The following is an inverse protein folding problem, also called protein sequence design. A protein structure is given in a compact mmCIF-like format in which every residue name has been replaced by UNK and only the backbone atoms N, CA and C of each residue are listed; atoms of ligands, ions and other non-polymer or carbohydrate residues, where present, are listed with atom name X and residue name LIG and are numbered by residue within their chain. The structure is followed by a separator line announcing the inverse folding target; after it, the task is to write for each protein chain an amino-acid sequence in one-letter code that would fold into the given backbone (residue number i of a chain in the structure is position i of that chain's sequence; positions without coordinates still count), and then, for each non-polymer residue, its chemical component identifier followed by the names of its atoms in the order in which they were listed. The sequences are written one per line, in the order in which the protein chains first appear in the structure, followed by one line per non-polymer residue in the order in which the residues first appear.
data_IF_879707356705
#
_entry.id   IF_879707356705
#
_cell.length_a   1.000
_cell.length_b   1.000
_cell.length_c   1.000
_cell.angle_alpha   90.00
_cell.angle_beta   90.00
_cell.angle_gamma   90.00
#
_symmetry.space_group_name_H-M   'P 1'
#
loop_
_entity.id
_entity.type
_entity.pdbx_description
1 polymer ?
#
# COMPACT_ATOMS: atom_id res chain seq x y z
N UNK A 1 -4.51 16.44 18.35
CA UNK A 1 -4.80 17.48 17.56
C UNK A 1 -5.75 17.87 17.81
N UNK A 2 -5.96 19.75 18.02
CA UNK A 2 -7.43 20.03 18.01
C UNK A 2 -7.73 19.98 16.34
N UNK A 3 -9.32 20.38 16.57
CA UNK A 3 -9.88 20.30 15.04
C UNK A 3 -9.22 21.46 13.86
N UNK A 4 -8.78 22.51 14.19
CA UNK A 4 -8.36 23.77 14.17
C UNK A 4 -7.19 23.55 13.24
N UNK A 5 -6.67 22.78 14.07
CA UNK A 5 -5.19 21.83 13.38
C UNK A 5 -5.32 21.40 12.76
N UNK A 6 -5.89 20.09 13.04
CA UNK A 6 -6.33 19.38 11.79
C UNK A 6 -7.02 20.10 10.45
N UNK A 7 -7.37 20.69 10.25
CA UNK A 7 -7.90 21.56 9.43
C UNK A 7 -7.08 22.58 8.28
N UNK A 8 -5.95 22.66 8.66
CA UNK A 8 -4.62 23.32 8.42
C UNK A 8 -4.04 22.21 7.39
N UNK A 9 -4.06 22.90 5.82
CA UNK A 9 -4.19 21.91 4.64
C UNK A 9 -2.86 20.84 4.35
N UNK A 10 -1.90 21.08 5.19
CA UNK A 10 -0.57 19.76 5.03
C UNK A 10 -1.29 18.81 5.79
N UNK A 11 -1.73 18.91 7.20
CA UNK A 11 -2.02 18.40 8.50
C UNK A 11 -3.42 17.49 7.80
N UNK A 12 -4.37 18.00 7.40
CA UNK A 12 -5.43 17.96 6.61
C UNK A 12 -5.16 16.55 5.39
N UNK A 13 -4.58 16.88 4.46
CA UNK A 13 -4.33 16.15 3.48
C UNK A 13 -3.42 14.47 4.11
N UNK A 14 -2.38 14.73 5.21
CA UNK A 14 -1.41 14.02 5.96
C UNK A 14 -2.44 12.88 6.20
N UNK A 15 -3.36 13.64 7.03
CA UNK A 15 -4.64 12.66 7.17
C UNK A 15 -5.04 11.49 6.07
N UNK A 16 -5.70 12.56 5.37
CA UNK A 16 -5.80 11.70 4.55
C UNK A 16 -5.70 11.12 3.59
N UNK A 17 -4.69 11.15 3.11
CA UNK A 17 -3.55 10.51 2.20
C UNK A 17 -3.12 8.90 3.31
N UNK A 18 -2.92 9.23 4.52
CA UNK A 18 -1.99 7.97 4.99
C UNK A 18 -4.05 7.12 5.43
N UNK A 19 -5.40 7.44 5.71
CA UNK A 19 -6.27 7.20 5.90
C UNK A 19 -7.30 6.42 4.43
N UNK A 20 -6.33 6.80 3.35
CA UNK A 20 -6.99 6.19 2.26
C UNK A 20 -5.95 4.80 1.81
N UNK A 21 -4.65 5.20 1.83
CA UNK A 21 -3.72 3.84 2.26
C UNK A 21 -4.23 2.80 2.91
N UNK A 22 -4.60 3.53 4.60
CA UNK A 22 -4.84 2.21 5.44
C UNK A 22 -6.46 1.13 4.76
N UNK A 23 -7.26 2.26 4.20
CA UNK A 23 -8.55 1.19 3.68
C UNK A 23 -7.83 0.65 2.21
N UNK A 24 -7.07 1.14 1.66
CA UNK A 24 -6.49 0.46 0.52
C UNK A 24 -5.71 -0.97 0.60
N UNK A 25 -5.07 -0.77 1.37
CA UNK A 25 -3.82 -1.78 1.68
C UNK A 25 -4.43 -2.76 2.88
N UNK A 26 -5.26 -2.44 3.57
CA UNK A 26 -5.83 -3.13 4.49
C UNK A 26 -6.74 -4.27 3.57
N UNK A 27 -7.84 -3.38 2.94
CA UNK A 27 -8.86 -3.98 2.21
C UNK A 27 -7.94 -5.35 1.12
N UNK A 28 -6.91 -4.88 0.64
CA UNK A 28 -6.14 -5.89 -0.25
C UNK A 28 -6.10 -6.79 0.36
N UNK A 29 -4.73 -6.53 1.59
CA UNK A 29 -4.34 -7.44 2.27
C UNK A 29 -5.08 -8.71 2.75
N UNK A 30 -6.32 -8.23 3.57
CA UNK A 30 -6.86 -9.04 4.46
C UNK A 30 -7.75 -10.02 2.99
N UNK A 31 -8.75 -9.71 1.69
CA UNK A 31 -8.97 -10.40 1.11
C UNK A 31 -8.10 -11.48 0.47
N UNK A 32 -6.94 -11.32 0.61
CA UNK A 32 -5.74 -12.32 0.59
C UNK A 32 -5.56 -13.48 1.36
N UNK A 33 -5.68 -12.54 3.20
CA UNK A 33 -5.38 -13.71 3.95
C UNK A 33 -7.11 -14.49 4.07
N UNK A 34 -7.67 -14.19 3.61
CA UNK A 34 -9.30 -14.94 4.00
C UNK A 34 -9.65 -15.57 2.41
N UNK A 35 -8.80 -15.14 1.64
CA UNK A 35 -9.00 -15.87 0.05
C UNK A 35 -7.73 -16.38 0.15
N UNK A 36 -7.02 -16.66 0.55
CA UNK A 36 -5.03 -17.27 0.23
C UNK A 36 -5.11 -18.42 -1.02
N UNK A 37 -6.26 -19.20 -0.61
CA UNK A 37 -6.27 -20.07 -1.84
C UNK A 37 -6.82 -20.21 -3.07
N UNK A 38 -7.66 -19.32 -2.87
CA UNK A 38 -8.59 -18.67 -4.68
C UNK A 38 -7.24 -17.93 -5.01
N UNK A 39 -6.59 -16.89 -4.12
CA UNK A 39 -5.45 -16.11 -4.75
C UNK A 39 -4.34 -16.79 -5.16
N UNK A 40 -3.82 -17.57 -4.74
CA UNK A 40 -2.86 -18.50 -5.02
C UNK A 40 -3.39 -19.61 -6.20
N UNK A 41 -4.29 -19.91 -6.75
CA UNK A 41 -4.70 -20.55 -7.38
C UNK A 41 -4.92 -19.51 -9.01
N UNK A 42 -5.23 -18.55 -8.84
CA UNK A 42 -5.33 -17.38 -10.00
C UNK A 42 -4.31 -17.11 -10.34
N UNK A 43 -3.22 -16.63 -9.56
CA UNK A 43 -1.42 -16.27 -9.74
C UNK A 43 -0.73 -17.44 -10.28
N UNK A 44 -1.09 -18.96 -9.86
CA UNK A 44 -0.37 -20.10 -10.84
C UNK A 44 -0.82 -19.76 -11.97
N UNK A 45 -2.38 -19.62 -12.28
CA UNK A 45 -2.19 -19.60 -13.65
C UNK A 45 -1.81 -18.36 -14.38
N UNK A 46 -1.80 -17.04 -13.80
CA UNK A 46 -1.62 -15.86 -14.22
C UNK A 46 -0.17 -15.91 -14.51
N UNK A 47 0.80 -16.46 -13.44
CA UNK A 47 2.28 -16.26 -13.78
C UNK A 47 3.03 -17.87 -14.81
N UNK A 48 1.56 -18.74 -14.68
CA UNK A 48 2.41 -19.63 -16.02
C UNK A 48 3.64 -19.93 -16.54
N UNK A 49 3.61 -19.26 -17.56
CA UNK A 49 3.98 -18.66 -18.56
C UNK A 49 5.27 -17.68 -18.35
N UNK A 50 5.79 -17.18 -16.92
CA UNK A 50 6.62 -16.54 -17.24
C UNK A 50 7.57 -16.43 -16.32
N UNK A 51 8.68 -15.77 -15.92
CA UNK A 51 10.02 -16.56 -15.24
C UNK A 51 9.30 -16.73 -13.81
N UNK A 52 8.45 -16.18 -13.35
CA UNK A 52 7.91 -16.33 -11.79
C UNK A 52 7.34 -17.41 -11.51
N UNK A 53 7.17 -18.50 -12.35
CA UNK A 53 6.06 -19.51 -12.25
C UNK A 53 6.56 -20.30 -10.93
N UNK A 54 8.24 -20.38 -10.20
CA UNK A 54 8.33 -21.10 -9.69
C UNK A 54 8.31 -20.53 -8.29
N UNK A 55 7.96 -18.81 -8.08
CA UNK A 55 8.20 -18.55 -6.93
C UNK A 55 6.88 -17.87 -6.30
N UNK A 56 5.23 -18.48 -7.09
CA UNK A 56 3.94 -17.56 -6.97
C UNK A 56 3.81 -17.77 -5.30
N UNK A 57 4.25 -18.85 -4.60
CA UNK A 57 3.62 -19.26 -3.23
C UNK A 57 4.86 -17.80 -2.30
N UNK A 58 6.21 -17.94 -2.50
CA UNK A 58 6.73 -16.76 -1.81
C UNK A 58 6.55 -15.43 -2.01
N UNK A 59 5.82 -15.45 -3.56
CA UNK A 59 5.37 -13.78 -4.63
C UNK A 59 4.50 -13.31 -3.41
N UNK A 60 2.99 -14.02 -3.18
CA UNK A 60 2.33 -14.16 -2.85
C UNK A 60 1.63 -14.25 -1.08
N UNK A 61 3.03 -14.88 -0.97
CA UNK A 61 3.12 -14.62 1.09
C UNK A 61 3.67 -13.10 1.29
N UNK A 62 4.85 -12.90 0.73
CA UNK A 62 5.28 -11.28 0.55
C UNK A 62 4.52 -10.50 0.00
N UNK A 63 4.00 -10.61 -0.82
CA UNK A 63 2.87 -9.37 -1.14
C UNK A 63 1.95 -9.13 -0.06
N UNK A 64 1.54 -10.42 0.22
CA UNK A 64 0.08 -10.21 1.66
C UNK A 64 0.74 -9.46 2.66
N UNK A 65 1.80 -10.22 2.75
CA UNK A 65 2.48 -9.30 4.46
C UNK A 65 2.85 -7.86 4.56
N UNK A 66 3.21 -7.70 3.20
CA UNK A 66 3.75 -6.33 2.62
C UNK A 66 2.42 -5.14 2.66
N UNK A 67 1.44 -5.64 1.85
CA UNK A 67 0.28 -4.92 2.27
C UNK A 67 -0.40 -4.64 3.84
N UNK A 68 -0.66 -5.80 3.96
CA UNK A 68 -1.07 -6.25 5.20
C UNK A 68 -0.38 -4.84 6.57
N UNK A 69 0.71 -5.17 6.38
CA UNK A 69 1.62 -4.44 7.10
C UNK A 69 1.43 -2.74 6.78
N UNK A 70 1.31 -2.42 5.37
CA UNK A 70 1.29 -0.88 5.42
C UNK A 70 0.01 -0.60 5.33
N UNK A 71 -0.89 -1.50 5.27
CA UNK A 71 -2.42 -0.87 5.54
C UNK A 71 -2.26 -1.05 7.32
N UNK A 72 -1.76 -1.88 8.33
CA UNK A 72 -1.80 -1.78 9.55
C UNK A 72 -1.09 -0.29 10.00
N UNK A 73 0.28 -0.38 9.34
CA UNK A 73 0.90 1.47 10.03
C UNK A 73 0.16 2.15 9.27
N UNK A 74 -0.58 2.26 8.20
CA UNK A 74 -1.21 3.64 7.74
C UNK A 74 -2.69 3.36 8.45
N UNK A 75 -2.96 2.78 9.26
CA UNK A 75 -4.28 2.48 10.04
C UNK A 75 -3.56 3.13 11.55
N UNK A 76 -2.95 2.86 12.09
CA UNK A 76 -2.11 3.37 13.16
C UNK A 76 -1.46 4.82 13.00
N UNK A 77 -0.88 4.63 11.85
CA UNK A 77 0.02 6.02 11.64
C UNK A 77 -1.69 7.56 11.77
N UNK A 78 -2.37 6.85 11.22
CA UNK A 78 -3.67 8.18 10.83
C UNK A 78 -4.48 8.26 12.44
N UNK A 79 -4.03 7.34 13.33
CA UNK A 79 -4.90 7.76 14.66
C UNK A 79 -3.42 8.45 15.20
N UNK A 80 -2.84 8.29 15.41
CA UNK A 80 -1.28 8.81 15.70
C UNK A 80 -1.41 10.18 15.13
N UNK A 81 -1.85 10.29 13.90
CA UNK A 81 -1.78 11.96 13.67
C UNK A 81 -2.90 12.87 14.14
N UNK A 82 -3.70 12.22 13.85
CA UNK A 82 -4.76 13.11 14.28
C UNK A 82 -4.87 12.92 16.58
N UNK A 83 -4.47 11.97 17.16
CA UNK A 83 -4.33 11.93 18.23
C UNK A 83 -3.07 13.23 18.75
N UNK A 84 -2.08 12.45 18.58
CA UNK A 84 -0.73 13.01 18.97
C UNK A 84 -0.36 13.94 17.89
N UNK A 85 -0.42 13.86 16.26
CA UNK A 85 0.29 14.53 15.42
C UNK A 85 1.73 14.62 15.05
N UNK A 86 1.76 12.88 15.67
CA UNK A 86 3.12 12.46 14.47
C UNK A 86 2.87 11.79 13.78
N UNK A 87 3.93 11.67 12.92
CA UNK A 87 3.49 10.91 11.43
C UNK A 87 4.50 9.72 11.05
N UNK A 88 5.42 9.52 11.90
CA UNK A 88 6.24 8.53 11.89
C UNK A 88 6.13 6.92 11.46
N UNK A 89 4.75 6.29 11.84
CA UNK A 89 3.95 5.47 11.58
C UNK A 89 3.02 5.17 10.48
N UNK A 90 2.12 6.57 10.22
CA UNK A 90 2.29 6.94 8.66
C UNK A 90 3.28 7.07 7.82
N UNK A 91 4.24 7.66 8.02
CA UNK A 91 5.29 7.42 7.17
C UNK A 91 5.76 6.33 6.78
N UNK A 92 5.84 5.22 7.27
CA UNK A 92 6.46 3.68 7.30
C UNK A 92 5.16 2.79 7.06
N UNK A 93 4.33 3.47 6.62
CA UNK A 93 2.94 2.61 6.13
C UNK A 93 3.32 3.24 5.26
N UNK A 94 3.16 4.12 4.48
CA UNK A 94 3.72 4.94 2.97
C UNK A 94 5.21 4.13 2.54
N UNK A 95 5.91 4.01 3.11
CA UNK A 95 6.87 3.51 2.39
C UNK A 95 6.99 2.20 1.86
N UNK A 96 5.89 1.34 3.04
CA UNK A 96 5.76 0.16 2.38
C UNK A 96 4.49 -0.33 1.25
N UNK A 97 3.75 0.88 1.56
CA UNK A 97 2.80 0.85 0.04
C UNK A 97 3.88 1.03 -1.19
N UNK A 98 4.60 1.72 -1.41
CA UNK A 98 5.04 2.01 -2.52
C UNK A 98 5.97 1.10 -2.78
N UNK A 99 6.90 0.15 -1.61
CA UNK A 99 7.35 -0.57 -1.98
C UNK A 99 6.74 -1.86 -2.55
N UNK A 100 5.59 -2.23 -2.20
CA UNK A 100 4.20 -3.11 -2.57
C UNK A 100 4.23 -2.94 -3.50
N UNK A 101 3.84 -1.24 -4.40
CA UNK A 101 3.64 -1.59 -5.71
C UNK A 101 4.49 -1.00 -6.59
N UNK A 102 5.75 -0.99 -6.29
CA UNK A 102 6.74 -1.39 -7.02
C UNK A 102 6.86 -3.26 -7.21
N UNK A 103 6.69 -3.62 -6.28
CA UNK A 103 6.77 -5.33 -6.82
C UNK A 103 5.96 -5.41 -7.67
N UNK A 104 4.29 -4.86 -7.27
CA UNK A 104 3.78 -5.76 -7.79
C UNK A 104 3.65 -5.19 -9.20
N UNK A 105 4.11 -4.17 -9.87
CA UNK A 105 4.63 -3.39 -11.05
C UNK A 105 5.46 -4.63 -11.60
N UNK A 106 6.71 -4.91 -11.04
CA UNK A 106 7.81 -5.67 -11.56
C UNK A 106 7.16 -7.09 -11.79
N UNK A 107 6.32 -7.62 -11.15
CA UNK A 107 5.70 -8.65 -11.38
C UNK A 107 4.67 -8.97 -12.67
N UNK A 108 3.75 -7.51 -13.00
CA UNK A 108 2.97 -7.76 -13.71
C UNK A 108 3.55 -7.28 -15.68
N UNK A 109 5.06 -6.90 -15.27
CA UNK A 109 5.58 -6.56 -16.12
C UNK A 109 6.34 -8.08 -16.55
N UNK A 110 6.67 -8.77 -15.37
CA UNK A 110 7.31 -9.99 -15.98
C UNK A 110 6.43 -10.74 -16.93
N UNK A 111 4.84 -10.82 -16.16
CA UNK A 111 4.16 -11.84 -17.02
C UNK A 111 3.52 -11.50 -17.93
N UNK A 112 4.17 -10.41 -18.96
CA UNK A 112 3.78 -9.42 -19.66
C UNK A 112 2.18 -9.03 -19.86
N UNK A 113 1.43 -8.74 -18.81
CA UNK A 113 0.31 -8.26 -18.50
C UNK A 113 0.79 -6.56 -18.27
N UNK A 114 0.73 -5.87 -19.01
CA UNK A 114 0.96 -5.08 -19.78
C UNK A 114 0.04 -4.12 -19.39
N UNK A 115 -1.51 -4.43 -19.52
CA UNK A 115 -2.67 -3.85 -19.24
C UNK A 115 -2.83 -3.49 -17.34
N UNK A 116 -2.10 -4.81 -16.60
CA UNK A 116 -2.25 -5.03 -15.41
C UNK A 116 -0.75 -4.02 -14.91
N UNK A 117 -0.16 -3.63 -15.61
CA UNK A 117 1.35 -2.77 -14.99
C UNK A 117 0.80 -1.65 -14.77
N UNK A 118 0.28 -1.04 -16.29
CA UNK A 118 -0.50 0.05 -16.42
C UNK A 118 -1.54 0.40 -15.19
N UNK A 119 -2.61 -0.17 -14.97
CA UNK A 119 -3.48 -0.10 -13.73
C UNK A 119 -2.56 0.24 -12.67
N UNK A 120 -1.63 -0.26 -12.13
CA UNK A 120 -1.13 0.02 -11.08
C UNK A 120 -0.21 1.72 -10.93
N UNK A 121 0.00 2.18 -12.04
CA UNK A 121 0.35 3.66 -11.86
C UNK A 121 -0.07 4.73 -10.87
N UNK A 122 -1.54 4.68 -11.17
CA UNK A 122 -2.15 5.81 -10.34
C UNK A 122 -1.72 5.16 -8.76
N UNK A 123 -1.79 4.05 -8.36
CA UNK A 123 -1.36 3.79 -6.86
C UNK A 123 -0.22 4.51 -6.59
N UNK A 124 0.72 3.73 -7.45
CA UNK A 124 2.13 4.53 -7.40
C UNK A 124 2.22 5.64 -7.25
N UNK A 125 1.96 6.92 -7.67
CA UNK A 125 1.69 8.31 -8.04
C UNK A 125 0.20 8.85 -6.54
N UNK A 126 -0.08 7.92 -5.79
CA UNK A 126 -0.55 7.87 -4.89
C UNK A 126 -0.32 7.76 -3.40
N UNK A 127 0.57 6.54 -3.70
CA UNK A 127 1.41 5.76 -2.52
C UNK A 127 3.03 6.73 -2.92
N UNK A 128 3.51 7.35 -3.65
CA UNK A 128 4.17 8.36 -3.42
C UNK A 128 4.30 9.53 -3.50
N UNK A 129 3.03 10.35 -3.46
CA UNK A 129 2.11 11.66 -3.27
C UNK A 129 1.91 11.54 -1.70
N UNK A 130 1.36 10.54 -1.07
CA UNK A 130 1.22 10.23 0.17
C UNK A 130 2.74 10.29 1.36
N UNK A 131 3.91 9.89 0.28
CA UNK A 131 4.83 9.38 1.07
C UNK A 131 5.69 11.21 1.49
N UNK A 132 5.51 11.55 -0.04
CA UNK A 132 5.96 13.05 -0.02
C UNK A 132 5.45 14.12 0.97
N UNK A 133 3.91 14.20 1.20
CA UNK A 133 2.96 14.93 1.95
C UNK A 133 2.99 14.44 3.43
N UNK A 134 3.47 12.92 3.72
CA UNK A 134 3.94 12.51 5.47
C UNK A 134 4.98 13.18 5.47
N UNK A 135 6.24 13.55 4.38
CA UNK A 135 7.48 13.80 5.11
C UNK A 135 7.40 15.80 5.29
N UNK A 136 6.30 16.27 4.65
CA UNK A 136 5.97 17.72 5.07
C UNK A 136 5.94 17.96 6.42
N UNK A 137 6.73 19.18 7.05
CA UNK A 137 6.27 19.63 8.51
C UNK A 137 4.60 19.92 8.32
N UNK A 138 3.70 19.89 9.68
CA UNK A 138 2.91 20.01 9.91
C UNK A 138 2.32 21.36 10.05
N UNK A 139 3.57 22.24 10.05
CA UNK A 139 3.00 23.32 10.67
C UNK A 139 3.07 24.53 9.71
#
# INVERSE_FOLDING_TARGET
MTLEQLLQPVAFVQCMASAMLAILFLQSGLDKVFDFKGNLAWLTGHFAKSPLRGVVLPMLVSGTVTETAAGALAAAGTLHLVVHGTHALALWGARLATLNIVMLFLGQRLAKDYAGAASLVPYFVLCAGALLVLGMPMA
#
